data_IF_492346983231
#
_entry.id   IF_492346983231
#
_cell.length_a   1.000
_cell.length_b   1.000
_cell.length_c   1.000
_cell.angle_alpha   90.00
_cell.angle_beta   90.00
_cell.angle_gamma   90.00
#
_symmetry.space_group_name_H-M   'P 1'
#
loop_
_entity.id
_entity.type
_entity.pdbx_description
1 polymer ?
#
# COMPACT_ATOMS: atom_id res chain seq x y z
N UNK A 1 -13.76 7.04 -8.53
CA UNK A 1 -13.60 5.59 -8.33
C UNK A 1 -11.73 6.03 -8.70
N UNK A 2 -11.07 6.33 -7.25
CA UNK A 2 -9.61 5.93 -7.38
C UNK A 2 -9.11 4.83 -7.53
N UNK A 3 -8.11 4.32 -7.03
CA UNK A 3 -7.00 3.21 -6.35
C UNK A 3 -7.12 3.25 -5.35
N UNK A 4 -7.18 2.28 -4.73
CA UNK A 4 -7.38 1.55 -2.96
C UNK A 4 -6.26 0.81 -2.71
N UNK A 5 -5.33 0.71 -2.14
CA UNK A 5 -4.13 -0.23 -1.75
C UNK A 5 -4.48 -0.28 -0.20
N UNK A 6 -5.24 -1.58 -0.05
CA UNK A 6 -5.04 -2.77 1.26
C UNK A 6 -3.81 -3.32 1.36
N UNK A 7 -3.03 -2.58 2.32
CA UNK A 7 -1.64 -3.16 2.57
C UNK A 7 -1.12 -3.46 3.71
N UNK A 8 -0.28 -4.43 4.38
CA UNK A 8 0.32 -4.85 5.42
C UNK A 8 1.46 -4.38 5.49
N UNK A 9 2.12 -3.17 6.21
CA UNK A 9 3.48 -2.97 5.58
C UNK A 9 4.29 -3.48 6.15
N UNK A 10 4.11 -4.67 7.38
CA UNK A 10 5.10 -5.94 7.47
C UNK A 10 5.45 -6.67 6.23
N UNK A 11 4.67 -6.67 5.55
CA UNK A 11 4.84 -7.70 4.05
C UNK A 11 6.15 -7.04 3.50
N UNK A 12 6.98 -7.83 3.04
CA UNK A 12 7.77 -6.36 1.93
C UNK A 12 7.05 -6.35 0.88
N UNK A 13 6.44 -7.03 0.34
CA UNK A 13 5.78 -7.11 -1.01
C UNK A 13 4.67 -6.14 -1.05
N UNK A 14 4.02 -5.88 0.48
CA UNK A 14 3.50 -4.86 0.59
C UNK A 14 3.89 -3.79 0.03
N UNK A 15 5.52 -3.20 1.14
CA UNK A 15 6.01 -1.98 0.87
C UNK A 15 6.12 -1.84 -0.38
N UNK A 16 6.80 -2.38 -1.03
CA UNK A 16 7.17 -2.29 -2.73
C UNK A 16 6.37 -1.90 -2.99
N UNK A 17 4.78 -2.11 -3.16
CA UNK A 17 3.65 -1.87 -3.67
C UNK A 17 3.72 -0.05 -3.40
N UNK A 18 3.46 -0.03 -2.14
CA UNK A 18 3.22 1.55 -1.65
C UNK A 18 4.77 2.56 -1.71
N UNK A 19 5.60 1.98 -1.85
CA UNK A 19 6.96 2.88 -2.16
C UNK A 19 6.77 2.89 -3.89
N UNK A 20 6.89 2.26 -4.49
CA UNK A 20 5.76 2.11 -6.08
C UNK A 20 5.77 3.21 -6.59
N UNK A 21 3.82 3.39 -5.86
CA UNK A 21 2.75 3.98 -6.22
C UNK A 21 3.44 5.79 -5.87
N UNK A 22 4.15 5.40 -4.06
CA UNK A 22 4.74 6.86 -3.62
C UNK A 22 5.21 7.37 -4.85
N UNK A 23 7.02 6.41 -4.81
CA UNK A 23 7.49 7.18 -5.66
C UNK A 23 6.94 7.78 -7.49
N UNK A 24 6.48 7.30 -7.98
CA UNK A 24 5.66 7.40 -9.01
C UNK A 24 4.74 8.48 -8.90
N UNK A 25 4.11 9.21 -7.72
CA UNK A 25 3.42 9.84 -7.98
C UNK A 25 2.01 9.66 -8.33
N UNK A 26 1.63 8.30 -8.09
CA UNK A 26 -0.05 7.61 -8.55
C UNK A 26 -0.39 7.87 -7.67
N UNK A 27 -1.64 8.43 -7.77
CA UNK A 27 -2.84 9.13 -6.77
C UNK A 27 -3.32 7.68 -5.98
N UNK A 28 -3.48 7.47 -5.12
CA UNK A 28 -4.04 6.28 -4.09
C UNK A 28 -4.49 6.40 -2.83
N UNK A 29 -5.65 5.99 -2.15
CA UNK A 29 -6.27 5.85 -0.72
C UNK A 29 -5.22 4.61 -0.35
N UNK A 30 -4.74 4.71 1.14
CA UNK A 30 -3.94 4.15 1.69
C UNK A 30 -5.20 3.29 2.63
N UNK A 31 -5.35 2.17 2.53
CA UNK A 31 -6.30 1.21 3.78
C UNK A 31 -4.64 0.26 4.55
N UNK A 32 -4.68 0.48 5.72
CA UNK A 32 -3.67 -0.26 5.93
C UNK A 32 -4.72 -1.98 6.62
N UNK A 33 -4.16 -2.77 6.36
CA UNK A 33 -4.51 -3.98 7.15
C UNK A 33 -3.49 -5.14 7.67
N UNK A 34 -4.10 -5.14 8.80
CA UNK A 34 -3.09 -5.78 10.20
C UNK A 34 -3.85 -7.65 10.29
N UNK A 35 -2.63 -8.45 9.47
CA UNK A 35 -3.01 -9.62 8.57
C UNK A 35 -2.37 -10.69 10.13
N UNK A 36 -1.85 -9.89 11.11
CA UNK A 36 -1.16 -10.60 12.82
C UNK A 36 -2.00 -10.06 13.40
N UNK A 37 -2.53 -10.15 14.91
CA UNK A 37 -2.67 -9.59 15.87
C UNK A 37 -1.67 -9.95 17.03
#
# INVERSE_FOLDING_TARGET
MGLELYLDLLSQPCRSIYIFARTNNIPFEFKHVELFK
#
